data_IF_569946828461
#
_entry.id   IF_569946828461
#
_cell.length_a   1.000
_cell.length_b   1.000
_cell.length_c   1.000
_cell.angle_alpha   90.00
_cell.angle_beta   90.00
_cell.angle_gamma   90.00
#
_symmetry.space_group_name_H-M   'P 1'
#
loop_
_entity.id
_entity.type
_entity.pdbx_description
1 polymer ?
#
# COMPACT_ATOMS: atom_id res chain seq x y z
N UNK A 1 -7.35 67.54 36.96
CA UNK A 1 -8.44 66.67 36.59
C UNK A 1 -7.73 65.03 37.03
N UNK A 2 -8.56 64.61 38.28
CA UNK A 2 -7.53 63.45 38.67
C UNK A 2 -7.58 62.22 38.85
N UNK A 3 -6.68 61.47 38.59
CA UNK A 3 -6.59 60.06 37.91
C UNK A 3 -7.18 59.10 38.78
N UNK A 4 -8.36 59.05 39.44
CA UNK A 4 -9.41 58.10 40.23
C UNK A 4 -10.49 57.66 39.59
N UNK A 5 -10.59 58.21 37.99
CA UNK A 5 -12.12 57.87 37.39
C UNK A 5 -12.28 57.05 36.21
N UNK A 6 -10.84 56.18 35.73
CA UNK A 6 -10.42 55.36 34.72
C UNK A 6 -10.37 54.01 35.52
N UNK A 7 -10.61 53.78 36.83
CA UNK A 7 -10.74 52.78 37.36
C UNK A 7 -11.69 51.65 37.49
N UNK A 8 -13.21 52.47 37.04
CA UNK A 8 -14.42 51.57 37.27
C UNK A 8 -15.15 50.76 36.01
N UNK A 9 -14.35 51.04 34.77
CA UNK A 9 -15.22 51.01 33.51
C UNK A 9 -14.29 49.46 32.83
N UNK A 10 -13.51 48.39 33.81
CA UNK A 10 -13.00 47.91 33.53
C UNK A 10 -13.48 46.03 34.37
N UNK A 11 -14.80 45.90 34.30
CA UNK A 11 -14.94 44.58 35.42
C UNK A 11 -16.24 44.09 35.05
N UNK A 12 -16.16 43.62 33.39
CA UNK A 12 -17.41 43.33 33.20
C UNK A 12 -17.35 42.34 32.40
N UNK A 13 -15.81 41.68 31.75
CA UNK A 13 -16.00 40.68 30.67
C UNK A 13 -16.24 39.19 31.35
N UNK A 14 -17.54 39.57 31.46
CA UNK A 14 -18.02 38.03 31.56
C UNK A 14 -17.30 37.25 31.06
N UNK A 15 -16.80 35.45 31.62
CA UNK A 15 -15.85 34.60 31.51
C UNK A 15 -17.20 34.13 30.49
N UNK A 16 -17.25 34.16 29.40
CA UNK A 16 -17.56 33.29 28.58
C UNK A 16 -16.50 32.06 28.70
N UNK A 17 -17.25 31.02 29.65
CA UNK A 17 -16.33 29.62 29.14
C UNK A 17 -17.11 29.12 28.27
N UNK A 18 -15.93 28.91 27.54
CA UNK A 18 -15.52 28.25 26.06
C UNK A 18 -15.93 26.60 26.81
N UNK A 19 -17.01 26.30 27.29
CA UNK A 19 -16.86 24.50 27.27
C UNK A 19 -17.08 24.35 25.61
N UNK A 20 -15.74 23.23 25.51
CA UNK A 20 -15.63 22.33 24.04
C UNK A 20 -16.96 21.91 23.75
N UNK A 21 -17.28 22.48 22.52
CA UNK A 21 -18.77 22.16 21.67
C UNK A 21 -18.45 20.39 22.09
N UNK A 22 -18.75 19.82 22.49
CA UNK A 22 -18.59 18.60 21.94
C UNK A 22 -19.12 18.32 20.45
N UNK A 23 -18.77 18.44 19.45
CA UNK A 23 -18.90 18.38 17.96
C UNK A 23 -19.55 17.17 18.07
N UNK A 24 -20.56 16.90 17.92
CA UNK A 24 -21.68 15.84 17.60
C UNK A 24 -21.78 15.50 16.40
N UNK A 25 -21.51 14.33 16.08
CA UNK A 25 -21.12 13.95 14.52
C UNK A 25 -22.75 14.43 13.74
N UNK A 26 -22.37 15.06 12.63
CA UNK A 26 -23.29 15.16 11.94
C UNK A 26 -24.17 13.54 11.48
N UNK A 27 -25.44 13.56 11.66
CA UNK A 27 -25.94 12.27 11.58
C UNK A 27 -26.24 12.49 9.40
N UNK A 28 -25.38 11.09 8.76
CA UNK A 28 -25.31 11.09 7.63
C UNK A 28 -24.09 11.92 7.17
N UNK A 29 -23.00 11.96 7.90
CA UNK A 29 -21.51 12.29 7.44
C UNK A 29 -20.94 11.54 7.92
N UNK A 30 -19.92 10.73 7.15
CA UNK A 30 -19.00 9.38 7.45
C UNK A 30 -17.59 10.28 7.42
N UNK A 31 -17.15 10.61 8.46
CA UNK A 31 -16.05 10.65 9.13
C UNK A 31 -14.71 9.69 8.56
N UNK A 32 -13.85 10.11 6.97
CA UNK A 32 -13.41 9.29 6.61
C UNK A 32 -12.31 9.24 6.92
N UNK A 33 -11.10 8.45 7.26
CA UNK A 33 -9.36 9.06 7.37
C UNK A 33 -8.62 8.20 6.71
N UNK A 34 -7.81 8.93 5.88
CA UNK A 34 -7.16 8.06 5.46
C UNK A 34 -5.19 8.53 5.63
N UNK A 35 -4.42 7.77 5.27
CA UNK A 35 -2.85 8.01 5.23
C UNK A 35 -2.15 7.56 4.09
N UNK A 36 -3.25 7.44 2.68
CA UNK A 36 -2.42 7.09 1.61
C UNK A 36 -1.84 7.99 0.54
N UNK A 37 -1.22 8.13 -0.31
CA UNK A 37 -0.56 8.87 -1.04
C UNK A 37 -1.64 9.62 -1.76
N UNK A 38 -0.89 10.92 -2.69
CA UNK A 38 -1.79 12.16 -3.03
C UNK A 38 -2.46 11.76 -4.23
N UNK A 39 -2.44 10.53 -4.66
CA UNK A 39 -2.85 9.90 -6.39
C UNK A 39 -4.00 9.42 -5.77
N UNK A 40 -3.90 8.83 -4.50
CA UNK A 40 -5.08 7.66 -4.16
C UNK A 40 -5.95 8.96 -3.21
N UNK A 41 -5.18 9.46 -2.35
CA UNK A 41 -6.32 10.55 -1.94
C UNK A 41 -7.17 10.93 -2.82
N UNK A 42 -6.39 11.79 -4.22
CA UNK A 42 -7.30 12.63 -5.03
C UNK A 42 -8.53 11.77 -5.77
N UNK A 43 -8.11 10.31 -5.93
CA UNK A 43 -9.04 9.29 -6.34
C UNK A 43 -10.00 9.47 -5.36
N UNK A 44 -10.11 9.11 -4.30
CA UNK A 44 -11.07 9.11 -2.79
C UNK A 44 -11.94 10.26 -3.16
N UNK A 45 -11.35 11.27 -3.60
CA UNK A 45 -11.85 12.37 -3.66
C UNK A 45 -12.88 13.09 -4.38
N UNK A 46 -12.20 12.53 -5.75
CA UNK A 46 -12.59 12.74 -7.20
C UNK A 46 -13.45 11.96 -8.08
N UNK A 47 -13.41 10.37 -7.32
CA UNK A 47 -13.83 9.55 -8.70
C UNK A 47 -14.86 8.96 -6.91
N UNK A 48 -14.70 8.19 -6.35
CA UNK A 48 -15.56 7.62 -5.06
C UNK A 48 -16.24 7.98 -4.38
N UNK A 49 -15.89 9.70 -3.54
CA UNK A 49 -16.86 10.52 -3.19
C UNK A 49 -17.84 10.77 -3.64
N UNK A 50 -17.71 11.66 -4.77
CA UNK A 50 -18.60 11.87 -5.42
C UNK A 50 -20.06 11.48 -6.11
N UNK A 51 -19.30 9.59 -6.63
CA UNK A 51 -20.14 8.53 -7.03
C UNK A 51 -20.65 8.01 -5.96
N UNK A 52 -20.09 7.66 -4.50
CA UNK A 52 -21.31 7.26 -3.57
C UNK A 52 -22.28 8.66 -3.01
N UNK A 53 -21.85 9.77 -2.77
CA UNK A 53 -22.77 10.54 -2.40
C UNK A 53 -24.25 10.53 -3.57
N UNK A 54 -23.73 10.46 -4.81
CA UNK A 54 -24.66 10.99 -5.82
C UNK A 54 -25.87 9.53 -5.52
N UNK A 55 -25.47 7.75 -5.29
CA UNK A 55 -26.04 6.49 -4.93
C UNK A 55 -26.32 6.98 -3.71
N UNK A 56 -25.98 7.85 -2.35
CA UNK A 56 -26.76 7.73 -1.33
C UNK A 56 -26.96 8.68 -0.94
N UNK A 57 -28.37 9.29 -1.11
CA UNK A 57 -29.09 10.82 -1.17
C UNK A 57 -29.12 10.96 0.67
N UNK A 58 -28.45 12.00 1.00
CA UNK A 58 -28.81 12.28 2.51
C UNK A 58 -27.25 11.66 3.28
N UNK A 59 -26.36 11.17 2.82
CA UNK A 59 -25.25 10.67 2.92
C UNK A 59 -23.82 11.66 2.30
N UNK A 60 -23.03 12.18 3.17
CA UNK A 60 -22.10 13.09 2.77
C UNK A 60 -20.80 12.60 3.52
N UNK A 61 -19.63 12.65 2.78
CA UNK A 61 -18.16 12.01 3.23
C UNK A 61 -17.16 13.35 3.66
N UNK A 62 -17.04 12.83 5.01
CA UNK A 62 -15.67 13.99 5.16
C UNK A 62 -14.41 13.11 5.21
N UNK A 63 -13.75 13.20 3.65
CA UNK A 63 -12.22 12.83 3.64
C UNK A 63 -11.47 13.33 4.97
N UNK A 64 -10.49 13.06 5.40
CA UNK A 64 -9.59 13.55 5.58
C UNK A 64 -8.49 13.15 5.42
N UNK A 65 -7.03 13.60 5.68
CA UNK A 65 -5.59 13.21 5.34
C UNK A 65 -5.38 13.28 6.71
N UNK A 66 -4.89 11.72 7.24
CA UNK A 66 -3.79 11.44 8.74
C UNK A 66 -2.71 11.58 8.75
N UNK A 67 -2.49 12.41 7.54
CA UNK A 67 -0.45 12.62 7.21
C UNK A 67 0.25 11.24 7.28
N UNK A 68 0.37 10.50 8.14
CA UNK A 68 0.98 9.61 7.66
C UNK A 68 0.67 7.85 8.55
N UNK A 69 1.08 6.77 8.77
CA UNK A 69 0.47 5.58 9.62
C UNK A 69 0.64 5.70 11.01
N UNK A 70 1.40 7.01 11.88
CA UNK A 70 1.12 7.28 13.15
C UNK A 70 0.20 8.30 13.00
N UNK A 71 -0.08 9.20 12.65
CA UNK A 71 -1.18 9.95 12.77
C UNK A 71 -2.62 9.28 12.27
N UNK A 72 -2.43 8.22 11.67
CA UNK A 72 -3.55 7.36 11.61
C UNK A 72 -3.67 6.69 13.01
N UNK A 73 -2.24 5.94 13.35
CA UNK A 73 -2.21 5.40 14.36
C UNK A 73 -2.90 5.75 15.62
N UNK A 74 -2.70 7.42 16.18
CA UNK A 74 -3.76 8.64 16.89
C UNK A 74 -4.64 8.54 16.74
N UNK A 75 -5.97 8.72 15.37
CA UNK A 75 -6.63 8.11 15.42
C UNK A 75 -7.62 7.20 15.86
N UNK A 76 -6.89 6.02 15.69
CA UNK A 76 -7.24 4.45 15.98
C UNK A 76 -6.74 4.50 17.54
N UNK A 77 -6.20 5.04 18.32
CA UNK A 77 -6.09 4.61 19.59
C UNK A 77 -7.11 5.93 20.32
N UNK A 78 -7.78 6.73 19.77
CA UNK A 78 -8.95 7.73 20.01
C UNK A 78 -10.15 6.85 19.93
N UNK A 79 -10.11 6.45 18.82
CA UNK A 79 -11.14 5.69 18.60
C UNK A 79 -11.63 4.32 19.95
N UNK A 80 -10.58 3.84 20.06
CA UNK A 80 -10.65 2.76 21.32
C UNK A 80 -10.39 3.11 22.42
N UNK A 81 -10.46 4.27 23.20
CA UNK A 81 -10.02 4.80 24.04
C UNK A 81 -12.15 5.66 23.95
N UNK A 82 -12.41 6.13 23.12
CA UNK A 82 -14.17 6.36 23.04
C UNK A 82 -14.79 5.40 22.75
N UNK A 83 -14.66 3.83 22.74
CA UNK A 83 -14.98 2.90 22.83
C UNK A 83 -15.25 2.42 24.28
N UNK A 84 -14.52 2.59 24.83
CA UNK A 84 -14.26 2.21 26.11
C UNK A 84 -15.06 2.74 27.11
N UNK A 85 -14.96 4.11 26.54
CA UNK A 85 -15.66 5.51 27.76
C UNK A 85 -17.28 5.83 26.99
N UNK A 86 -17.86 4.76 26.13
CA UNK A 86 -18.95 4.90 25.46
C UNK A 86 -19.12 6.42 24.99
N UNK A 87 -18.31 6.96 24.10
CA UNK A 87 -18.05 8.50 23.47
C UNK A 87 -18.12 8.51 21.65
N UNK A 88 -18.09 9.32 21.10
CA UNK A 88 -18.15 9.57 19.90
C UNK A 88 -16.58 9.28 19.78
N UNK A 89 -16.34 8.49 18.52
CA UNK A 89 -14.45 8.42 18.48
C UNK A 89 -14.26 9.33 17.19
N UNK A 90 -15.90 10.02 16.37
CA UNK A 90 -14.99 11.01 15.32
C UNK A 90 -14.57 10.36 14.42
N UNK A 91 -14.73 9.12 14.09
CA UNK A 91 -14.00 7.99 13.45
C UNK A 91 -15.37 7.27 12.47
N UNK A 92 -15.77 6.86 11.42
CA UNK A 92 -16.76 5.97 11.05
C UNK A 92 -15.71 5.09 10.19
N UNK A 93 -14.85 5.50 9.46
CA UNK A 93 -14.35 4.61 8.38
C UNK A 93 -11.86 5.22 8.38
N UNK A 94 -11.63 3.70 8.12
CA UNK A 94 -10.14 4.47 7.63
C UNK A 94 -10.27 3.65 6.97
N UNK A 95 -9.27 4.02 5.60
CA UNK A 95 -8.85 3.43 4.27
C UNK A 95 -6.98 3.26 5.17
N UNK A 96 -6.39 2.56 4.33
CA UNK A 96 -4.93 1.80 4.01
C UNK A 96 -4.76 1.83 6.14
N UNK A 97 -5.91 0.78 6.33
CA UNK A 97 -5.35 0.31 8.30
C UNK A 97 -5.28 -0.89 8.51
N UNK A 98 -4.90 -1.32 9.11
CA UNK A 98 -4.50 -2.75 9.86
C UNK A 98 -5.45 -2.80 10.93
N UNK A 99 -6.32 -3.77 11.06
CA UNK A 99 -7.10 -4.05 11.59
C UNK A 99 -6.97 -4.90 13.28
N UNK A 100 -5.29 -5.47 13.22
CA UNK A 100 -4.30 -5.54 14.29
C UNK A 100 -3.94 -4.55 15.17
N UNK A 101 -3.96 -2.88 14.61
CA UNK A 101 -3.81 -1.71 15.04
C UNK A 101 -5.18 -0.81 15.73
N UNK A 102 -4.87 -0.52 17.01
CA UNK A 102 -4.14 -0.71 17.73
C UNK A 102 -4.14 -2.08 18.64
N UNK A 103 -2.69 -2.60 19.30
CA UNK A 103 -2.94 -3.77 19.75
C UNK A 103 -3.99 -4.21 20.62
N UNK A 104 -5.23 -5.27 20.76
CA UNK A 104 -5.92 -5.57 21.11
C UNK A 104 -7.49 -4.82 20.68
N UNK A 105 -7.12 -4.46 19.33
CA UNK A 105 -8.32 -3.35 19.15
C UNK A 105 -9.55 -4.58 18.54
N UNK A 106 -8.88 -5.77 18.21
CA UNK A 106 -10.01 -6.86 17.28
C UNK A 106 -10.60 -7.60 18.95
N UNK A 107 -9.99 -7.70 20.15
CA UNK A 107 -10.38 -8.18 21.22
C UNK A 107 -11.14 -7.29 21.86
N UNK A 108 -11.31 -5.94 21.86
CA UNK A 108 -11.54 -5.15 22.05
C UNK A 108 -13.29 -4.44 21.47
N UNK A 109 -13.18 -5.25 20.00
CA UNK A 109 -14.58 -4.84 19.51
C UNK A 109 -14.24 -3.53 18.81
N UNK A 110 -13.31 -3.26 18.62
CA UNK A 110 -13.53 -1.56 18.11
C UNK A 110 -13.76 -2.03 16.79
N UNK A 111 -13.39 -2.84 15.95
CA UNK A 111 -13.94 -3.00 14.48
C UNK A 111 -14.71 -3.43 13.90
N UNK A 112 -15.80 -3.27 13.11
CA UNK A 112 -16.85 -4.17 12.82
C UNK A 112 -16.33 -5.47 11.78
N UNK A 113 -16.98 -7.17 12.48
CA UNK A 113 -17.15 -7.99 11.66
C UNK A 113 -17.78 -8.00 10.32
N UNK A 114 -16.88 -7.55 8.93
CA UNK A 114 -17.54 -7.61 7.63
C UNK A 114 -18.44 -8.60 7.22
N UNK A 115 -18.42 -10.02 7.50
CA UNK A 115 -18.83 -11.19 7.40
C UNK A 115 -20.29 -11.23 8.23
N UNK A 116 -20.04 -10.72 9.46
CA UNK A 116 -21.38 -10.90 10.27
C UNK A 116 -22.33 -9.50 9.68
N UNK A 117 -21.71 -8.09 9.46
CA UNK A 117 -22.94 -7.33 8.81
C UNK A 117 -22.80 -7.83 7.37
N UNK A 118 -22.77 -8.87 7.25
CA UNK A 118 -23.62 -9.12 5.64
C UNK A 118 -23.51 -8.07 4.31
N UNK A 119 -22.05 -7.78 4.27
CA UNK A 119 -21.86 -7.16 3.03
C UNK A 119 -22.12 -7.64 2.02
N UNK A 120 -22.84 -6.67 1.10
CA UNK A 120 -23.71 -7.05 -0.26
C UNK A 120 -22.52 -8.45 -1.44
N UNK A 121 -21.21 -7.70 -1.10
CA UNK A 121 -20.08 -7.94 -2.38
C UNK A 121 -19.42 -8.69 -1.41
N UNK A 122 -19.31 -9.22 -0.16
CA UNK A 122 -18.26 -9.71 0.34
C UNK A 122 -17.80 -11.41 0.07
N UNK A 123 -18.45 -11.88 -0.84
CA UNK A 123 -18.29 -13.78 -1.51
C UNK A 123 -17.69 -12.94 -2.54
N UNK A 124 -17.73 -12.03 -2.97
CA UNK A 124 -16.49 -11.33 -4.15
C UNK A 124 -15.42 -11.12 -3.97
N UNK A 125 -15.13 -10.89 -2.84
CA UNK A 125 -13.42 -10.74 -2.29
C UNK A 125 -12.33 -11.61 -2.90
N UNK A 126 -11.74 -10.87 -3.52
CA UNK A 126 -10.54 -11.75 -3.89
C UNK A 126 -9.48 -12.47 -2.95
N UNK A 127 -9.82 -14.01 -2.79
CA UNK A 127 -9.20 -14.73 -2.04
C UNK A 127 -7.55 -14.67 -1.57
N UNK A 128 -6.87 -13.86 -2.50
CA UNK A 128 -5.66 -13.49 -2.66
C UNK A 128 -5.58 -12.35 -1.50
N UNK A 129 -6.00 -11.67 -1.29
CA UNK A 129 -6.56 -10.18 -0.71
C UNK A 129 -7.32 -10.57 0.75
N UNK A 130 -7.70 -11.59 1.10
CA UNK A 130 -8.41 -12.01 2.35
C UNK A 130 -7.37 -12.22 3.25
N UNK A 131 -7.28 -11.34 4.85
CA UNK A 131 -6.76 -11.59 5.80
C UNK A 131 -7.59 -11.23 6.89
N UNK A 132 -8.75 -11.93 7.04
CA UNK A 132 -9.69 -11.72 7.88
C UNK A 132 -10.89 -10.76 7.99
N UNK A 133 -11.59 -11.40 8.82
CA UNK A 133 -13.06 -10.32 8.90
C UNK A 133 -13.29 -9.26 9.35
N UNK A 134 -12.40 -8.51 9.67
CA UNK A 134 -12.55 -6.90 10.25
C UNK A 134 -11.78 -5.93 9.07
N UNK A 135 -11.52 -6.35 7.90
CA UNK A 135 -10.91 -5.52 6.97
C UNK A 135 -11.52 -5.82 5.70
N UNK A 136 -11.78 -4.38 4.86
CA UNK A 136 -11.98 -4.60 3.28
C UNK A 136 -11.01 -4.56 2.88
N UNK A 137 -10.13 -5.24 1.58
CA UNK A 137 -9.25 -4.95 0.72
C UNK A 137 -9.62 -4.79 0.01
N UNK A 138 -9.43 -3.36 -0.61
CA UNK A 138 -9.92 -2.47 -1.71
C UNK A 138 -8.93 -2.56 -2.88
N UNK A 139 -7.88 -2.55 -3.12
CA UNK A 139 -6.55 -2.26 -3.55
C UNK A 139 -5.32 -2.96 -3.37
N UNK A 140 -4.95 -4.04 -4.42
CA UNK A 140 -3.37 -4.49 -4.49
C UNK A 140 -2.42 -3.80 -5.53
N UNK A 141 -1.43 -4.16 -4.77
CA UNK A 141 -0.26 -4.03 -5.74
C UNK A 141 0.38 -4.64 -5.49
N UNK A 142 1.52 -5.07 -6.65
CA UNK A 142 2.59 -6.05 -6.48
C UNK A 142 3.88 -5.61 -7.24
N UNK A 143 5.06 -5.83 -7.02
CA UNK A 143 6.02 -5.65 -7.71
C UNK A 143 6.05 -6.48 -8.99
N UNK A 144 6.34 -6.00 -10.04
CA UNK A 144 6.75 -6.96 -11.40
C UNK A 144 7.95 -6.30 -12.28
N UNK A 145 8.43 -6.28 -13.20
CA UNK A 145 9.12 -6.16 -14.13
C UNK A 145 8.45 -5.12 -15.51
N UNK A 146 9.08 -4.23 -15.20
CA UNK A 146 8.69 -3.32 -16.69
C UNK A 146 9.96 -3.24 -17.31
N UNK A 147 9.65 -3.44 -18.50
CA UNK A 147 10.81 -3.11 -19.71
C UNK A 147 10.73 -2.49 -20.84
N UNK A 148 11.86 -2.29 -21.95
CA UNK A 148 11.60 -1.49 -22.93
C UNK A 148 11.34 -2.89 -23.79
N UNK A 149 10.27 -2.91 -24.52
CA UNK A 149 10.09 -3.96 -25.44
C UNK A 149 10.51 -4.02 -27.27
N UNK A 150 11.32 -2.45 -27.39
CA UNK A 150 12.25 -2.36 -28.35
C UNK A 150 13.53 -2.94 -28.17
N UNK A 151 13.89 -3.09 -27.22
CA UNK A 151 14.84 -3.64 -26.96
C UNK A 151 14.48 -5.31 -26.06
N UNK A 152 14.19 -5.96 -25.75
CA UNK A 152 13.36 -6.98 -25.29
C UNK A 152 11.98 -7.19 -25.40
N UNK A 153 11.37 -7.93 -26.95
CA UNK A 153 10.14 -8.54 -26.55
C UNK A 153 9.26 -8.94 -25.73
N UNK A 154 8.20 -9.06 -25.80
CA UNK A 154 7.39 -9.42 -24.88
C UNK A 154 7.68 -10.89 -24.57
N UNK A 155 7.65 -11.62 -25.34
CA UNK A 155 8.12 -13.20 -25.53
C UNK A 155 9.11 -13.55 -25.29
N UNK A 156 10.30 -12.43 -25.38
CA UNK A 156 11.71 -13.03 -24.74
C UNK A 156 11.59 -12.70 -23.26
N UNK A 157 10.80 -11.81 -22.79
CA UNK A 157 11.15 -11.09 -21.15
C UNK A 157 10.77 -12.74 -20.24
N UNK A 158 12.08 -12.39 -19.18
CA UNK A 158 12.32 -13.33 -18.20
C UNK A 158 10.74 -13.94 -17.34
N UNK A 159 10.36 -15.31 -16.97
CA UNK A 159 9.17 -15.78 -16.45
C UNK A 159 9.66 -16.48 -14.93
N UNK A 160 10.56 -16.40 -15.12
CA UNK A 160 11.28 -17.36 -13.31
C UNK A 160 12.28 -16.49 -13.16
N UNK A 161 12.74 -16.84 -11.76
CA UNK A 161 14.04 -15.88 -11.32
C UNK A 161 15.45 -16.43 -12.11
N UNK A 162 15.55 -17.46 -12.43
CA UNK A 162 17.04 -17.59 -13.21
C UNK A 162 17.12 -17.38 -14.37
N UNK A 163 15.80 -17.70 -15.53
CA UNK A 163 15.67 -16.63 -16.45
C UNK A 163 16.38 -15.18 -16.34
N UNK A 164 15.62 -14.20 -15.39
CA UNK A 164 15.65 -13.17 -14.95
C UNK A 164 17.19 -12.51 -15.10
N UNK A 165 18.22 -13.69 -13.77
CA UNK A 165 19.22 -13.48 -13.91
C UNK A 165 20.41 -13.60 -14.88
N UNK A 166 19.64 -14.36 -15.48
CA UNK A 166 20.56 -15.22 -16.99
C UNK A 166 20.90 -13.71 -17.77
N UNK A 167 19.02 -13.24 -17.76
CA UNK A 167 18.96 -12.13 -18.78
C UNK A 167 19.88 -11.30 -18.03
N UNK A 168 20.12 -10.45 -16.95
CA UNK A 168 20.69 -9.50 -16.47
C UNK A 168 22.65 -9.88 -16.43
N UNK A 169 22.71 -10.80 -16.65
CA UNK A 169 24.42 -11.44 -16.72
C UNK A 169 24.94 -11.40 -18.35
N UNK A 170 23.88 -11.57 -18.65
CA UNK A 170 24.16 -11.64 -20.58
C UNK A 170 23.96 -9.99 -21.15
N UNK A 171 23.12 -8.67 -20.12
CA UNK A 171 22.61 -7.90 -20.68
C UNK A 171 23.62 -6.58 -19.44
N UNK A 172 24.63 -6.45 -19.34
CA UNK A 172 25.45 -6.04 -18.23
C UNK A 172 24.96 -4.55 -18.54
N UNK A 173 24.67 -3.57 -16.95
CA UNK A 173 24.03 -2.23 -17.50
C UNK A 173 22.69 -2.27 -17.79
N UNK A 174 22.01 -3.07 -17.99
CA UNK A 174 20.42 -2.94 -18.30
C UNK A 174 19.92 -3.30 -17.51
N UNK A 175 20.03 -3.75 -16.21
CA UNK A 175 18.79 -3.87 -14.98
C UNK A 175 19.61 -2.89 -13.87
N UNK A 176 18.33 -2.26 -12.85
CA UNK A 176 18.88 -1.59 -12.34
C UNK A 176 17.77 -1.78 -10.98
N UNK A 177 17.65 -1.84 -9.53
CA UNK A 177 16.76 -2.02 -8.33
C UNK A 177 16.97 -0.77 -7.49
N UNK A 178 16.23 -0.46 -6.77
CA UNK A 178 16.32 0.86 -5.85
C UNK A 178 16.52 0.19 -4.86
N UNK A 179 17.32 0.70 -3.82
CA UNK A 179 17.69 0.39 -2.73
C UNK A 179 16.90 0.01 -1.75
N UNK A 180 16.79 -1.21 -0.94
CA UNK A 180 15.38 -1.71 -0.18
C UNK A 180 14.58 -0.98 0.70
N UNK A 181 15.17 0.16 1.39
CA UNK A 181 14.77 0.81 2.10
C UNK A 181 14.35 2.34 1.76
N UNK A 182 14.19 2.24 -0.20
CA UNK A 182 13.95 3.39 -0.62
C UNK A 182 12.89 2.89 -1.46
N UNK A 183 11.41 3.20 -1.01
CA UNK A 183 10.52 3.11 -2.20
C UNK A 183 9.93 2.09 -2.19
N UNK A 184 10.55 0.10 -1.68
CA UNK A 184 9.77 -0.50 -1.58
C UNK A 184 9.97 -1.46 -3.09
N UNK A 185 10.05 -1.36 -4.11
CA UNK A 185 10.46 -1.91 -5.22
C UNK A 185 11.38 -2.65 -5.24
N UNK A 186 12.35 -2.50 -4.89
CA UNK A 186 13.93 -3.01 -4.52
C UNK A 186 13.62 -3.81 -3.58
N UNK A 187 13.01 -3.07 -2.45
CA UNK A 187 12.90 -4.10 -0.91
C UNK A 187 11.88 -5.42 -1.63
N UNK A 188 11.17 -5.64 -2.26
CA UNK A 188 11.06 -6.53 -2.85
C UNK A 188 11.37 -7.54 -3.52
N UNK A 189 12.58 -6.52 -4.75
CA UNK A 189 13.20 -7.58 -5.47
C UNK A 189 14.01 -8.65 -4.56
N UNK A 190 14.78 -7.65 -3.57
CA UNK A 190 15.47 -8.20 -2.27
C UNK A 190 14.44 -9.50 -1.56
N UNK A 191 13.68 -9.35 -1.47
CA UNK A 191 12.72 -10.31 -0.41
C UNK A 191 12.39 -11.44 -1.58
N UNK A 192 12.35 -11.39 -2.64
CA UNK A 192 12.19 -12.51 -3.73
C UNK A 192 13.55 -13.39 -3.82
N UNK A 193 14.47 -12.84 -3.73
CA UNK A 193 15.95 -13.28 -3.36
C UNK A 193 16.09 -13.78 -2.67
N UNK A 194 15.59 -13.33 -1.30
CA UNK A 194 15.33 -14.36 -0.11
C UNK A 194 14.17 -15.60 -0.21
N UNK A 195 13.33 -15.23 -0.84
CA UNK A 195 12.57 -16.92 -0.92
C UNK A 195 13.37 -17.11 -1.92
N UNK A 196 13.97 -17.16 -3.51
CA UNK A 196 15.15 -17.88 -3.70
C UNK A 196 15.96 -18.70 -3.32
N UNK A 197 16.82 -18.03 -2.17
CA UNK A 197 17.76 -18.69 -1.80
C UNK A 197 17.58 -19.83 -0.50
N UNK A 198 16.11 -19.59 -0.50
CA UNK A 198 15.44 -20.73 1.10
C UNK A 198 13.97 -21.01 0.38
N UNK A 199 14.30 -21.43 -0.86
CA UNK A 199 13.13 -22.61 -1.55
C UNK A 199 11.91 -22.33 -2.11
N UNK A 200 12.02 -21.18 -2.00
CA UNK A 200 10.50 -20.60 -2.56
C UNK A 200 9.11 -20.68 -1.68
N UNK A 201 9.58 -20.38 -0.41
CA UNK A 201 8.66 -20.92 0.64
C UNK A 201 8.24 -19.49 1.16
N UNK A 202 7.23 -18.78 0.37
CA UNK A 202 6.92 -17.44 1.44
C UNK A 202 6.20 -17.71 3.13
N UNK A 203 6.08 -19.13 3.67
CA UNK A 203 5.23 -19.34 4.59
C UNK A 203 6.29 -19.58 5.72
N UNK A 204 7.68 -19.50 4.82
CA UNK A 204 8.74 -19.76 6.05
C UNK A 204 9.26 -18.67 6.94
N UNK A 205 8.81 -17.38 6.44
CA UNK A 205 9.04 -15.91 6.79
C UNK A 205 7.92 -15.63 7.73
N UNK A 206 7.80 -15.79 9.32
CA UNK A 206 6.52 -15.01 9.83
C UNK A 206 7.39 -14.27 10.99
N UNK A 207 7.16 -13.08 11.55
CA UNK A 207 7.12 -12.57 12.76
C UNK A 207 7.58 -13.64 13.36
N UNK A 208 7.11 -14.34 14.55
CA UNK A 208 7.00 -15.57 15.33
C UNK A 208 8.32 -16.04 15.40
N UNK A 209 8.78 -16.60 13.56
CA UNK A 209 9.87 -17.68 13.81
C UNK A 209 11.51 -16.45 13.57
N UNK A 210 10.88 -15.65 13.33
CA UNK A 210 12.30 -14.01 13.57
C UNK A 210 13.43 -14.55 14.60
N UNK A 211 14.68 -15.43 14.60
CA UNK A 211 15.71 -15.19 15.57
C UNK A 211 16.96 -14.57 14.70
N UNK A 212 17.72 -13.98 14.87
CA UNK A 212 18.88 -13.36 14.80
C UNK A 212 19.94 -14.76 13.96
N UNK A 213 19.71 -15.76 14.03
CA UNK A 213 20.58 -17.35 14.05
C UNK A 213 19.53 -17.58 12.56
N UNK A 214 18.40 -17.46 12.60
CA UNK A 214 17.69 -18.36 11.25
C UNK A 214 17.62 -17.09 10.31
N UNK A 215 17.65 -15.83 10.70
CA UNK A 215 17.98 -14.52 9.74
C UNK A 215 19.54 -14.53 9.24
N UNK A 216 20.49 -14.37 10.22
CA UNK A 216 21.74 -14.46 9.79
C UNK A 216 21.68 -15.66 8.49
N UNK A 217 21.45 -16.79 8.71
CA UNK A 217 21.57 -18.11 7.50
C UNK A 217 20.78 -17.36 6.55
N UNK A 218 19.58 -17.52 6.37
CA UNK A 218 18.33 -17.66 5.18
C UNK A 218 19.36 -15.93 4.36
N UNK A 219 19.62 -14.96 4.96
CA UNK A 219 20.18 -13.53 4.81
C UNK A 219 22.00 -14.07 4.08
N UNK A 220 22.19 -14.89 4.61
CA UNK A 220 23.51 -15.19 4.25
C UNK A 220 23.53 -15.15 2.62
N UNK A 221 22.84 -16.61 2.57
CA UNK A 221 22.63 -17.43 1.08
C UNK A 221 21.92 -16.04 -0.04
N UNK A 222 21.13 -15.22 0.75
CA UNK A 222 20.70 -14.02 -0.48
C UNK A 222 21.86 -13.08 -0.67
N UNK A 223 22.84 -13.27 0.30
CA UNK A 223 23.72 -12.34 0.29
C UNK A 223 24.93 -11.94 -1.53
N UNK A 224 25.06 -14.22 -1.04
CA UNK A 224 25.80 -14.33 -2.48
C UNK A 224 25.20 -14.47 -3.90
N UNK A 225 24.02 -14.38 -3.72
CA UNK A 225 23.26 -14.41 -4.97
C UNK A 225 23.48 -12.44 -5.45
N UNK A 226 22.80 -11.75 -4.59
CA UNK A 226 22.81 -10.58 -4.42
C UNK A 226 24.16 -9.79 -5.31
N UNK A 227 25.01 -10.47 -4.45
CA UNK A 227 26.53 -10.12 -4.93
C UNK A 227 26.68 -9.79 -5.89
N UNK A 228 26.90 -11.48 -6.05
CA UNK A 228 27.26 -12.19 -7.56
C UNK A 228 26.01 -11.55 -8.74
N UNK A 229 25.12 -10.88 -8.54
CA UNK A 229 24.23 -10.26 -9.72
C UNK A 229 24.89 -8.78 -9.51
N UNK A 230 25.44 -7.91 -8.49
CA UNK A 230 25.78 -6.50 -8.27
C UNK A 230 26.99 -6.01 -9.72
N UNK A 231 27.70 -7.01 -9.86
CA UNK A 231 28.35 -6.43 -11.27
C UNK A 231 28.19 -6.16 -12.60
N UNK A 232 26.59 -6.77 -12.73
CA UNK A 232 25.94 -7.23 -14.27
C UNK A 232 25.08 -5.90 -13.78
N UNK A 233 24.52 -5.42 -12.98
CA UNK A 233 24.16 -4.34 -12.76
C UNK A 233 24.22 -3.12 -13.30
N UNK A 234 23.26 -1.83 -13.28
CA UNK A 234 23.49 -0.75 -14.06
C UNK A 234 24.67 -0.35 -13.44
N UNK A 235 25.57 1.08 -14.26
CA UNK A 235 26.91 1.26 -13.45
C UNK A 235 27.81 0.17 -12.63
N UNK A 236 27.99 -1.11 -12.47
CA UNK A 236 28.71 -2.02 -12.21
C UNK A 236 28.27 -2.22 -10.75
N UNK A 237 27.01 -1.89 -10.95
CA UNK A 237 26.07 -1.81 -8.53
C UNK A 237 25.97 -0.55 -8.13
N UNK A 238 25.20 0.12 -9.42
CA UNK A 238 24.93 1.02 -8.64
C UNK A 238 23.23 0.77 -7.99
N UNK A 239 22.50 1.57 -7.65
CA UNK A 239 21.47 1.81 -7.14
C UNK A 239 20.65 2.71 -6.65
N UNK A 240 19.22 3.14 -7.61
CA UNK A 240 18.65 4.39 -7.31
C UNK A 240 18.03 4.45 -6.10
N UNK A 241 17.78 5.31 -5.39
CA UNK A 241 17.03 6.48 -4.25
C UNK A 241 15.56 6.21 -3.80
N UNK A 242 14.96 5.45 -5.23
CA UNK A 242 13.36 5.50 -4.88
C UNK A 242 13.25 4.85 -6.68
N UNK A 243 11.91 4.50 -6.07
CA UNK A 243 10.77 4.06 -7.19
C UNK A 243 10.87 5.18 -8.50
N UNK A 244 10.70 6.03 -8.20
CA UNK A 244 10.41 7.38 -9.23
C UNK A 244 12.00 7.21 -10.32
N UNK A 245 12.95 7.11 -9.79
CA UNK A 245 14.35 7.42 -10.23
C UNK A 245 14.56 6.16 -11.09
N UNK A 246 14.10 4.79 -10.66
CA UNK A 246 13.93 3.49 -11.44
C UNK A 246 13.11 3.54 -12.97
N UNK A 247 11.86 3.95 -12.21
CA UNK A 247 11.15 4.51 -13.76
C UNK A 247 11.37 5.52 -14.79
N UNK A 248 12.49 6.40 -14.53
CA UNK A 248 12.97 7.45 -15.21
C UNK A 248 14.56 7.17 -15.80
N UNK A 249 14.77 6.28 -15.25
CA UNK A 249 16.14 5.27 -15.91
C UNK A 249 15.91 4.69 -16.96
N UNK A 250 14.75 3.72 -16.69
CA UNK A 250 14.04 2.91 -17.76
C UNK A 250 12.95 3.78 -18.79
N UNK A 251 12.11 4.90 -18.39
CA UNK A 251 11.93 5.96 -19.44
C UNK A 251 13.01 6.54 -20.28
N UNK A 252 14.21 6.75 -19.75
CA UNK A 252 15.24 7.42 -20.61
C UNK A 252 15.81 6.61 -21.56
N UNK A 253 15.51 5.54 -21.43
CA UNK A 253 16.54 4.36 -22.06
C UNK A 253 17.94 4.02 -21.79
N UNK A 254 18.00 4.49 -20.04
CA UNK A 254 19.41 4.12 -20.10
C UNK A 254 19.59 2.62 -19.44
N UNK A 255 18.47 2.07 -18.98
CA UNK A 255 18.12 0.69 -18.71
C UNK A 255 16.85 0.11 -19.22
N UNK A 256 17.33 -1.19 -19.69
CA UNK A 256 16.16 -1.97 -20.56
C UNK A 256 14.88 -2.44 -19.49
N UNK A 257 15.53 -2.88 -18.10
CA UNK A 257 14.51 -3.33 -17.53
C UNK A 257 14.59 -2.62 -15.66
N UNK A 258 13.69 -2.73 -15.09
CA UNK A 258 13.22 -2.77 -13.58
C UNK A 258 12.32 -3.03 -12.94
N UNK A 259 12.75 -3.55 -11.85
CA UNK A 259 11.63 -3.86 -10.69
C UNK A 259 10.51 -2.65 -10.84
N UNK A 260 9.13 -2.75 -10.36
CA UNK A 260 8.34 -1.11 -10.06
C UNK A 260 7.22 -1.94 -9.54
N UNK A 261 6.19 -1.39 -9.03
CA UNK A 261 5.04 -1.52 -8.55
C UNK A 261 3.91 -1.18 -9.60
N UNK A 262 3.14 -2.17 -10.10
CA UNK A 262 2.17 -2.54 -10.58
C UNK A 262 1.47 -0.96 -10.69
N UNK A 263 0.63 -0.53 -9.86
CA UNK A 263 0.33 0.83 -10.01
C UNK A 263 0.73 2.06 -10.41
N UNK A 264 2.41 1.98 -10.01
CA UNK A 264 3.07 3.01 -10.42
C UNK A 264 3.30 2.58 -12.38
N UNK A 265 3.93 1.53 -12.61
CA UNK A 265 3.64 1.51 -13.96
C UNK A 265 2.56 1.67 -15.01
N UNK A 266 1.89 1.34 -14.56
CA UNK A 266 0.43 1.37 -15.32
C UNK A 266 -0.01 2.81 -15.21
N UNK A 267 0.28 3.48 -13.89
CA UNK A 267 0.16 5.36 -13.97
C UNK A 267 1.48 5.61 -14.82
N UNK A 268 2.42 5.83 -14.99
CA UNK A 268 3.72 6.25 -15.80
C UNK A 268 3.15 5.73 -17.13
N UNK A 269 2.93 4.72 -17.93
CA UNK A 269 2.29 4.67 -18.75
C UNK A 269 0.84 5.46 -19.34
N UNK A 270 -0.08 5.28 -18.85
CA UNK A 270 -1.18 6.23 -18.58
C UNK A 270 -0.95 7.79 -18.83
N UNK A 271 0.32 8.18 -17.98
CA UNK A 271 0.49 9.84 -17.94
C UNK A 271 1.45 10.46 -19.23
N UNK A 272 1.83 8.71 -20.31
CA UNK A 272 3.02 9.04 -20.91
C UNK A 272 4.40 9.12 -20.54
N UNK A 273 4.68 9.08 -19.45
CA UNK A 273 6.01 9.16 -18.77
C UNK A 273 6.83 7.97 -18.99
N UNK A 274 6.10 6.53 -19.09
CA UNK A 274 6.79 5.32 -20.10
C UNK A 274 6.13 5.25 -21.10
N UNK A 275 6.39 4.53 -22.26
CA UNK A 275 5.89 4.81 -23.32
C UNK A 275 4.22 3.58 -23.22
N UNK A 276 3.55 3.69 -23.98
CA UNK A 276 1.79 2.55 -24.26
C UNK A 276 2.79 0.67 -24.31
N UNK A 277 4.11 1.05 -25.26
CA UNK A 277 4.58 -0.25 -25.99
C UNK A 277 5.18 -0.85 -24.73
N UNK A 278 5.52 -0.67 -23.48
CA UNK A 278 6.63 -0.84 -21.92
C UNK A 278 5.52 -2.42 -21.64
N UNK A 279 7.27 -3.01 -22.10
CA UNK A 279 6.43 -4.44 -21.30
C UNK A 279 6.53 -4.33 -19.64
N UNK A 280 5.36 -5.50 -19.59
CA UNK A 280 5.45 -5.71 -18.30
C UNK A 280 4.83 -6.99 -17.87
N UNK A 281 5.88 -7.68 -16.97
CA UNK A 281 5.46 -9.20 -16.68
C UNK A 281 6.24 -9.83 -15.44
N UNK A 282 5.13 -10.48 -14.45
CA UNK A 282 5.46 -11.59 -13.46
C UNK A 282 6.15 -12.22 -13.73
N UNK A 283 6.95 -12.45 -13.16
CA UNK A 283 7.43 -14.22 -12.30
C UNK A 283 6.26 -15.18 -12.42
N UNK A 284 6.84 -16.19 -12.64
CA UNK A 284 5.70 -17.39 -12.93
C UNK A 284 5.99 -19.06 -11.77
N UNK A 285 7.20 -18.79 -11.41
CA UNK A 285 7.91 -19.63 -10.20
C UNK A 285 7.82 -19.08 -8.87
N UNK A 286 7.34 -18.06 -8.90
CA UNK A 286 7.14 -17.37 -7.24
C UNK A 286 7.30 -15.63 -7.75
N UNK A 287 5.74 -15.03 -8.07
CA UNK A 287 5.78 -13.25 -7.93
C UNK A 287 6.73 -12.74 -7.32
N UNK A 288 6.85 -11.50 -7.49
CA UNK A 288 8.15 -10.81 -6.44
C UNK A 288 6.76 -10.29 -5.65
N UNK A 289 6.91 -9.91 -4.19
CA UNK A 289 5.87 -9.46 -2.80
C UNK A 289 5.40 -8.08 -3.53
N UNK A 290 4.26 -7.96 -2.74
CA UNK A 290 3.18 -7.45 -3.15
C UNK A 290 2.32 -7.60 -1.53
N UNK A 291 1.10 -6.49 -1.99
CA UNK A 291 -0.08 -6.75 -0.87
C UNK A 291 -1.24 -5.96 -1.20
N UNK A 292 -2.36 -6.06 -0.66
CA UNK A 292 -3.62 -5.53 -0.45
C UNK A 292 -3.41 -4.26 0.30
N UNK A 293 -3.94 -3.18 0.39
CA UNK A 293 -4.27 -2.27 0.75
C UNK A 293 -6.03 -2.56 1.55
N UNK A 294 -5.99 -2.20 2.58
CA UNK A 294 -7.48 -2.59 3.50
C UNK A 294 -8.15 -1.18 4.34
N UNK A 295 -9.32 -1.74 4.29
CA UNK A 295 -10.26 -0.26 5.00
C UNK A 295 -10.90 -0.95 6.25
N UNK A 296 -10.92 -0.31 7.03
CA UNK A 296 -11.64 -0.83 8.40
C UNK A 296 -13.14 -0.11 8.83
N UNK A 297 -13.78 -0.45 9.27
CA UNK A 297 -15.08 0.00 9.60
C UNK A 297 -14.83 0.40 11.64
N UNK A 298 -15.39 1.14 12.11
CA UNK A 298 -15.00 1.76 13.60
C UNK A 298 -16.67 1.36 13.72
N UNK A 299 -16.72 0.34 14.97
CA UNK A 299 -18.39 -0.32 15.17
C UNK A 299 -18.69 0.70 16.35
N UNK A 300 -18.16 1.70 16.71
CA UNK A 300 -18.91 2.97 17.56
C UNK A 300 -19.17 3.88 17.11
N UNK A 301 -18.61 3.90 15.52
CA UNK A 301 -18.93 5.24 14.62
C UNK A 301 -20.22 5.28 15.10
N UNK A 302 -20.34 6.77 14.68
CA UNK A 302 -22.09 7.42 14.88
C UNK A 302 -22.52 6.90 13.43
N UNK A 303 -21.75 7.19 12.57
CA UNK A 303 -22.74 6.71 10.45
C UNK A 303 -22.13 5.46 10.56
N UNK A 304 -22.12 4.47 11.52
CA UNK A 304 -20.98 2.70 10.38
C UNK A 304 -22.01 2.49 9.80
N UNK A 305 -23.51 2.95 9.83
CA UNK A 305 -24.43 2.22 9.11
C UNK A 305 -23.99 2.41 7.37
N UNK A 306 -23.63 3.83 7.77
CA UNK A 306 -23.32 4.83 6.07
C UNK A 306 -22.29 4.31 5.41
N UNK A 307 -20.86 3.59 6.68
CA UNK A 307 -19.29 3.24 6.64
C UNK A 307 -19.66 2.24 6.22
N UNK A 308 -20.24 1.32 6.25
CA UNK A 308 -20.68 -0.27 6.09
C UNK A 308 -21.01 -0.81 4.49
N UNK A 309 -22.34 0.99 4.25
CA UNK A 309 -22.40 0.93 2.66
C UNK A 309 -21.18 1.58 1.36
N UNK A 310 -20.71 2.14 2.56
CA UNK A 310 -19.10 2.68 1.54
C UNK A 310 -17.90 1.81 1.50
N UNK A 311 -18.19 0.62 2.39
CA UNK A 311 -16.77 -0.80 2.15
C UNK A 311 -18.00 -1.19 0.75
N UNK A 312 -19.24 -1.40 1.02
CA UNK A 312 -19.85 -2.67 0.36
C UNK A 312 -19.71 -1.47 -1.45
N UNK A 313 -19.81 -0.28 -1.44
CA UNK A 313 -19.76 0.18 -2.36
C UNK A 313 -18.37 0.19 -2.91
N UNK A 314 -17.46 -0.01 -2.48
CA UNK A 314 -15.89 0.30 -2.98
C UNK A 314 -15.80 -1.48 -4.25
N UNK A 315 -16.66 -2.05 -2.98
CA UNK A 315 -16.40 -3.65 -3.91
C UNK A 315 -17.22 -3.74 -4.94
N UNK A 316 -17.87 -2.85 -5.58
CA UNK A 316 -18.66 -3.03 -6.98
C UNK A 316 -17.98 -2.93 -7.81
N UNK A 317 -18.37 -3.89 -9.32
CA UNK A 317 -17.76 -3.91 -10.11
C UNK A 317 -17.09 -2.36 -10.90
N UNK A 318 -17.72 -1.27 -10.75
CA UNK A 318 -17.46 -0.28 -11.27
C UNK A 318 -16.16 0.65 -10.53
N UNK A 319 -16.59 0.49 -9.05
CA UNK A 319 -15.03 1.03 -8.09
C UNK A 319 -13.60 0.33 -8.37
N UNK A 320 -13.78 -1.08 -8.70
CA UNK A 320 -13.27 -2.29 -8.72
C UNK A 320 -12.26 -1.64 -10.18
N UNK A 321 -13.19 -1.27 -11.30
CA UNK A 321 -12.79 -1.54 -12.73
C UNK A 321 -11.75 0.15 -12.66
N UNK A 322 -12.26 1.11 -11.81
CA UNK A 322 -12.06 2.54 -11.77
C UNK A 322 -10.32 2.26 -10.94
N UNK A 323 -10.36 1.42 -9.91
CA UNK A 323 -9.02 1.42 -9.10
C UNK A 323 -8.25 0.90 -10.22
N UNK A 324 -8.42 -0.17 -10.74
CA UNK A 324 -7.70 -0.74 -12.14
C UNK A 324 -7.18 0.16 -13.40
N UNK A 325 -7.85 1.12 -14.05
CA UNK A 325 -7.81 1.90 -14.63
C UNK A 325 -7.24 3.14 -14.55
N UNK A 326 -7.64 3.88 -13.42
CA UNK A 326 -7.37 5.50 -13.13
C UNK A 326 -5.94 5.02 -11.96
N UNK A 327 -5.91 4.27 -11.09
CA UNK A 327 -4.82 3.58 -10.01
C UNK A 327 -3.79 2.57 -10.71
N UNK A 328 -4.22 2.31 -11.84
CA UNK A 328 -3.35 0.86 -11.90
C UNK A 328 -3.23 -0.11 -10.54
N UNK A 329 -3.97 -0.21 -9.46
CA UNK A 329 -3.96 -1.09 -8.74
C UNK A 329 -4.96 -2.09 -8.92
N UNK A 330 -4.59 -3.67 -8.28
CA UNK A 330 -5.27 -4.46 -8.43
C UNK A 330 -6.55 -4.65 -8.07
N UNK A 331 -7.95 -5.46 -8.63
CA UNK A 331 -8.49 -5.24 -7.65
C UNK A 331 -9.20 -5.96 -6.47
N UNK A 332 -9.66 -5.57 -5.37
CA UNK A 332 -9.88 -6.64 -3.92
C UNK A 332 -11.04 -7.61 -4.13
N UNK A 333 -11.51 -7.54 -5.40
CA UNK A 333 -12.45 -8.37 -5.48
C UNK A 333 -11.85 -9.57 -6.49
N UNK A 334 -12.33 -10.40 -6.45
CA UNK A 334 -11.71 -11.47 -8.08
C UNK A 334 -12.07 -11.51 -9.10
N UNK A 335 -10.94 -11.76 -10.16
CA UNK A 335 -11.09 -10.99 -11.08
C UNK A 335 -12.26 -11.34 -12.27
N UNK A 336 -12.80 -12.36 -11.88
CA UNK A 336 -14.43 -12.80 -12.71
C UNK A 336 -15.43 -11.32 -12.30
N UNK A 337 -15.12 -10.73 -11.69
CA UNK A 337 -16.29 -9.86 -11.03
C UNK A 337 -15.48 -8.19 -11.34
N UNK A 338 -14.47 -8.58 -12.48
CA UNK A 338 -14.10 -6.83 -13.91
C UNK A 338 -14.53 -7.29 -14.97
N UNK A 339 -14.52 -6.54 -15.38
CA UNK A 339 -15.07 -6.63 -16.70
C UNK A 339 -14.25 -7.39 -17.76
N UNK A 340 -14.50 -8.22 -18.92
CA UNK A 340 -13.59 -9.32 -19.90
C UNK A 340 -13.00 -8.73 -20.32
N UNK A 341 -13.16 -7.37 -20.82
CA UNK A 341 -12.17 -6.15 -21.46
C UNK A 341 -10.65 -6.32 -20.59
N UNK A 342 -10.97 -5.99 -19.37
CA UNK A 342 -10.24 -5.70 -18.25
C UNK A 342 -9.07 -6.86 -18.29
N UNK A 343 -9.78 -7.91 -17.78
CA UNK A 343 -9.18 -9.12 -17.40
C UNK A 343 -8.26 -9.44 -18.97
N UNK A 344 -8.71 -9.50 -20.01
CA UNK A 344 -7.81 -9.97 -21.36
C UNK A 344 -6.41 -8.85 -21.17
N UNK A 345 -6.95 -7.49 -21.34
CA UNK A 345 -6.01 -6.25 -21.36
C UNK A 345 -4.76 -6.97 -20.40
N UNK A 346 -5.37 -7.53 -18.99
CA UNK A 346 -4.04 -7.23 -17.74
C UNK A 346 -3.79 -8.59 -17.41
N UNK A 347 -4.30 -9.28 -18.40
CA UNK A 347 -3.72 -11.02 -18.07
C UNK A 347 -2.13 -11.46 -18.00
N UNK A 348 -1.45 -10.92 -18.90
CA UNK A 348 0.30 -11.27 -18.96
C UNK A 348 0.37 -10.30 -16.83
N UNK A 349 -0.13 -9.70 -15.94
CA UNK A 349 0.45 -9.01 -14.97
C UNK A 349 -0.48 -9.59 -13.67
N UNK A 350 -1.97 -10.83 -13.90
CA UNK A 350 -2.81 -10.79 -12.81
C UNK A 350 -2.07 -11.99 -11.82
N UNK A 351 -1.87 -11.87 -11.07
CA UNK A 351 -1.15 -12.65 -10.09
C UNK A 351 -1.85 -13.76 -9.88
N UNK A 352 -0.93 -15.38 -9.59
CA UNK A 352 -1.50 -16.76 -9.30
C UNK A 352 -1.36 -16.41 -7.67
N UNK A 353 -0.79 -15.64 -7.04
CA UNK A 353 0.10 -15.51 -5.74
C UNK A 353 0.46 -13.83 -5.65
N UNK A 354 0.33 -13.67 -4.07
CA UNK A 354 0.85 -12.31 -3.66
C UNK A 354 1.45 -13.03 -2.65
N UNK A 355 2.89 -12.95 -3.21
CA UNK A 355 3.95 -13.64 -1.85
C UNK A 355 3.89 -12.21 -0.99
N UNK A 356 4.12 -12.39 0.55
CA UNK A 356 4.01 -11.56 1.25
C UNK A 356 5.48 -11.91 1.96
N UNK A 357 5.79 -10.17 2.84
CA UNK A 357 7.26 -10.88 3.62
C UNK A 357 6.92 -10.10 4.57
N UNK A 358 7.64 -10.43 6.26
CA UNK A 358 6.94 -10.08 7.10
C UNK A 358 7.82 -8.71 7.32
N UNK A 359 7.26 -7.40 8.04
CA UNK A 359 8.08 -6.18 8.45
C UNK A 359 9.04 -6.31 9.36
N UNK A 360 9.00 -5.10 10.63
CA UNK A 360 9.35 -5.46 11.65
C UNK A 360 11.04 -5.61 11.85
N UNK A 361 11.57 -6.64 12.92
CA UNK A 361 12.82 -7.08 12.72
C UNK A 361 13.09 -7.79 11.49
N UNK A 362 12.46 -8.39 10.14
CA UNK A 362 13.40 -8.78 9.33
C UNK A 362 13.53 -7.59 8.20
N UNK A 363 12.50 -6.82 8.17
CA UNK A 363 13.00 -5.89 7.45
C UNK A 363 14.48 -5.02 7.72
N UNK A 364 14.60 -4.44 8.60
CA UNK A 364 15.52 -4.02 9.86
C UNK A 364 16.79 -5.19 9.47
N UNK A 365 16.86 -6.44 9.40
CA UNK A 365 18.21 -7.82 9.13
C UNK A 365 18.25 -7.13 7.87
N UNK A 366 16.96 -7.23 6.85
CA UNK A 366 17.21 -7.08 5.32
C UNK A 366 17.93 -6.01 5.08
N UNK A 367 17.62 -4.83 5.51
CA UNK A 367 18.16 -3.45 5.39
C UNK A 367 19.54 -3.35 5.63
N UNK A 368 19.70 -3.72 7.01
CA UNK A 368 21.00 -3.53 7.35
C UNK A 368 22.21 -4.42 7.07
N UNK A 369 21.78 -5.65 6.40
CA UNK A 369 22.62 -6.65 5.81
C UNK A 369 22.96 -6.22 4.25
N UNK A 370 21.93 -5.62 3.39
CA UNK A 370 22.07 -5.22 2.18
C UNK A 370 23.15 -4.22 1.83
N UNK A 371 23.04 -3.39 3.03
CA UNK A 371 24.12 -2.27 2.95
C UNK A 371 25.63 -2.98 3.11
N UNK A 372 25.33 -3.64 4.20
CA UNK A 372 26.85 -4.56 4.73
C UNK A 372 27.49 -5.15 4.04
N UNK A 373 26.39 -6.30 3.07
CA UNK A 373 27.01 -7.40 1.96
C UNK A 373 26.74 -6.95 0.76
N UNK A 374 25.74 -6.63 -0.01
CA UNK A 374 25.56 -6.15 -1.28
C UNK A 374 26.09 -5.01 -2.02
N UNK A 375 25.66 -3.93 -0.99
CA UNK A 375 26.39 -2.49 -1.28
C UNK A 375 27.06 -1.51 -0.27
N UNK A 376 28.16 -1.94 -0.07
CA UNK A 376 29.25 -1.73 1.05
C UNK A 376 29.52 0.27 0.93
N UNK A 377 30.07 0.55 0.00
CA UNK A 377 30.28 1.72 -0.61
C UNK A 377 28.81 2.74 -0.65
N UNK A 378 27.95 1.99 -0.96
CA UNK A 378 26.51 3.04 -0.93
C UNK A 378 26.15 3.70 0.34
N UNK A 379 26.24 5.33 0.56
CA UNK A 379 25.95 6.26 1.51
C UNK A 379 24.68 5.51 1.89
N UNK A 380 24.41 5.23 3.23
CA UNK A 380 22.67 4.90 3.29
C UNK A 380 21.96 5.91 3.67
N UNK A 381 22.64 7.37 3.82
CA UNK A 381 21.87 8.63 3.80
C UNK A 381 21.75 9.52 2.80
N UNK A 382 22.31 9.18 1.99
CA UNK A 382 22.35 9.84 0.55
C UNK A 382 21.30 9.24 -0.12
#
# INVERSE_FOLDING_TARGET
MKRREFMLAAGAVAGATMLPRLAFAEAGRIDWYTNSDSNILDFWANTVKPAFEAANSGVTINLVDAGDSAGQQAIADRALAALQTNTDPQADYFESHDPRLPAGAIDAGLYVNIKEAGLSNYDKINPLAFDGDYSVPYRGSQVLLAFDTTKLPQADAPKNWDDLVAWIKANPGQFIYNRPDKGGSGGNFVRRAVHQANGLDPAAFTLDNFTEDFASEALGKTWEILADLAPSLYDSGAYTSGNTQSIQLLSQGVVTMVPVWSDQALQAISQGVLPETTGLVQLQDLALCGGFSRSVIIANGVNKDAALKLADFILTEEIQSAILTELGGFPGVSWDHVSAELRERFADIVPNTIPTFPGGPWEAAINDGWYRNVAPNVDRNA
#
